data_IF_163258826546
#
_entry.id   IF_163258826546
#
_cell.length_a   1.000
_cell.length_b   1.000
_cell.length_c   1.000
_cell.angle_alpha   90.00
_cell.angle_beta   90.00
_cell.angle_gamma   90.00
#
_symmetry.space_group_name_H-M   'P 1'
#
loop_
_entity.id
_entity.type
_entity.pdbx_description
1 polymer ?
#
# COMPACT_ATOMS: atom_id res chain seq x y z
N UNK A 1 10.97 9.85 -34.73
CA UNK A 1 11.86 10.09 -34.16
C UNK A 1 11.53 9.31 -32.82
N UNK A 2 12.11 8.29 -32.53
CA UNK A 2 11.90 8.05 -31.23
C UNK A 2 12.80 8.47 -30.51
N UNK A 3 12.52 9.67 -29.43
CA UNK A 3 13.44 9.41 -28.40
C UNK A 3 12.96 8.51 -27.20
N UNK A 4 14.06 7.55 -27.40
CA UNK A 4 14.34 6.78 -26.53
C UNK A 4 15.32 7.29 -25.68
N UNK A 5 14.52 8.30 -24.61
CA UNK A 5 15.68 8.39 -23.23
C UNK A 5 15.96 7.12 -22.78
N UNK A 6 17.46 7.02 -23.07
CA UNK A 6 18.04 5.69 -22.61
C UNK A 6 18.06 6.53 -20.93
N UNK A 7 17.15 5.93 -19.93
CA UNK A 7 17.15 5.84 -18.63
C UNK A 7 18.63 5.92 -18.30
N UNK A 8 19.40 6.66 -17.62
CA UNK A 8 20.80 5.99 -16.95
C UNK A 8 19.84 5.01 -16.18
N UNK A 9 21.16 4.04 -16.12
CA UNK A 9 21.07 2.85 -15.29
C UNK A 9 21.45 3.78 -13.86
N UNK A 10 20.79 3.56 -12.95
CA UNK A 10 20.66 3.57 -11.47
C UNK A 10 19.86 5.58 -10.98
N UNK A 11 19.46 6.01 -11.82
CA UNK A 11 18.69 7.21 -11.48
C UNK A 11 16.82 6.81 -11.84
N UNK A 12 16.20 6.98 -10.81
CA UNK A 12 14.77 6.66 -10.94
C UNK A 12 14.47 8.10 -10.89
N UNK A 13 13.49 8.14 -12.33
CA UNK A 13 12.75 9.53 -12.39
C UNK A 13 11.22 9.69 -11.71
N UNK A 14 10.74 10.71 -10.86
CA UNK A 14 9.64 10.94 -10.83
C UNK A 14 8.60 10.23 -11.54
N UNK A 15 8.55 11.11 -13.17
CA UNK A 15 6.99 10.78 -13.92
C UNK A 15 7.24 9.38 -14.27
N UNK A 16 8.42 8.32 -14.76
CA UNK A 16 8.02 6.94 -14.68
C UNK A 16 7.90 6.08 -13.35
N UNK A 17 8.40 6.67 -12.34
CA UNK A 17 8.17 6.37 -11.10
C UNK A 17 6.56 6.35 -10.64
N UNK A 18 5.52 7.12 -10.54
CA UNK A 18 4.22 7.46 -10.73
C UNK A 18 3.60 6.54 -11.65
N UNK A 19 3.87 6.01 -12.92
CA UNK A 19 3.32 5.51 -13.93
C UNK A 19 3.25 4.26 -13.66
N UNK A 20 4.81 3.78 -12.33
CA UNK A 20 4.77 2.62 -12.25
C UNK A 20 5.59 1.52 -13.58
N UNK A 21 6.70 3.04 -14.25
CA UNK A 21 7.23 2.06 -15.05
C UNK A 21 8.56 1.68 -15.04
N UNK A 22 8.94 2.01 -13.80
CA UNK A 22 10.40 1.28 -13.28
C UNK A 22 9.93 -0.05 -12.10
N UNK A 23 10.85 -1.09 -13.30
CA UNK A 23 10.72 -2.17 -12.22
C UNK A 23 11.52 -2.14 -10.66
N UNK A 24 10.20 -2.68 -9.39
CA UNK A 24 10.97 -2.73 -8.29
C UNK A 24 12.13 -3.76 -7.89
N UNK A 25 13.14 -3.17 -7.19
CA UNK A 25 13.92 -3.87 -6.66
C UNK A 25 13.76 -5.18 -5.80
N UNK A 26 12.55 -5.59 -5.45
CA UNK A 26 12.07 -6.09 -4.55
C UNK A 26 10.33 -6.47 -4.70
N UNK A 27 10.11 -7.40 -5.19
CA UNK A 27 9.23 -7.89 -5.25
C UNK A 27 8.44 -9.21 -4.36
N UNK A 28 7.47 -8.69 -2.96
CA UNK A 28 7.67 -9.46 -2.16
C UNK A 28 6.66 -10.57 -2.13
N UNK A 29 6.71 -11.80 -1.91
CA UNK A 29 6.78 -13.30 -2.65
C UNK A 29 4.93 -13.45 -1.46
N UNK A 30 4.05 -13.24 -2.26
CA UNK A 30 2.68 -13.62 -1.53
C UNK A 30 2.00 -14.65 -2.38
N UNK A 31 1.51 -15.43 -2.21
CA UNK A 31 0.64 -17.03 -2.79
C UNK A 31 -1.14 -16.84 -3.04
N UNK A 32 -1.11 -15.19 -3.12
CA UNK A 32 -2.64 -14.86 -3.32
C UNK A 32 -3.02 -13.70 -2.34
N UNK A 33 -4.80 -13.50 -3.33
CA UNK A 33 -5.96 -12.39 -2.35
C UNK A 33 -5.97 -13.10 -0.94
N UNK A 34 -5.24 -12.23 -0.13
CA UNK A 34 -5.87 -12.80 1.40
C UNK A 34 -4.13 -13.55 2.14
N UNK A 35 -3.33 -13.72 1.38
CA UNK A 35 -1.80 -13.97 2.31
C UNK A 35 -1.87 -12.75 2.83
N UNK A 36 -1.41 -13.20 4.18
CA UNK A 36 -1.05 -12.61 5.48
C UNK A 36 0.01 -13.01 5.72
N UNK A 37 1.33 -13.80 5.14
CA UNK A 37 2.43 -13.99 5.61
C UNK A 37 3.42 -13.57 5.45
N UNK A 38 3.21 -11.77 5.06
CA UNK A 38 4.17 -10.91 5.26
C UNK A 38 3.79 -10.10 6.38
N UNK A 39 2.79 -10.38 7.19
CA UNK A 39 2.13 -9.56 8.53
C UNK A 39 2.83 -10.59 9.64
N UNK A 40 2.79 -10.24 10.86
CA UNK A 40 3.11 -10.90 12.07
C UNK A 40 1.94 -11.39 12.78
N UNK A 41 1.95 -12.09 13.45
CA UNK A 41 1.00 -12.82 14.04
C UNK A 41 0.56 -11.86 15.55
N UNK A 42 -0.54 -10.94 15.25
CA UNK A 42 -1.32 -10.51 16.12
C UNK A 42 -2.58 -11.37 17.59
N UNK A 43 -2.34 -11.04 18.56
CA UNK A 43 -3.65 -11.72 19.52
C UNK A 43 -4.94 -11.09 18.49
N UNK A 44 -6.21 -11.68 17.95
CA UNK A 44 -7.27 -11.06 17.92
C UNK A 44 -8.47 -11.14 18.81
N UNK A 45 -8.37 -9.94 19.14
CA UNK A 45 -9.72 -9.29 20.20
C UNK A 45 -10.75 -9.33 19.23
N UNK A 46 -11.72 -9.58 19.92
CA UNK A 46 -13.18 -9.73 19.59
C UNK A 46 -13.83 -8.02 19.48
N UNK A 47 -14.14 -7.36 18.03
CA UNK A 47 -14.84 -6.45 18.07
C UNK A 47 -15.87 -6.08 18.60
N UNK A 48 -15.77 -4.97 19.67
CA UNK A 48 -16.99 -4.31 20.59
C UNK A 48 -17.70 -3.23 20.10
N UNK A 49 -18.88 -3.76 19.60
CA UNK A 49 -19.85 -2.18 19.15
C UNK A 49 -20.84 -1.97 20.21
N UNK A 50 -20.62 -0.75 20.82
CA UNK A 50 -21.53 0.10 22.02
C UNK A 50 -23.13 -0.21 21.33
N UNK A 51 -23.76 -0.22 22.25
CA UNK A 51 -25.22 -0.41 22.14
C UNK A 51 -25.64 1.23 22.04
N UNK A 52 -25.16 2.11 21.96
CA UNK A 52 -24.70 3.69 22.22
C UNK A 52 -23.60 4.20 21.14
N UNK A 53 -24.34 5.43 20.41
CA UNK A 53 -23.58 6.34 19.72
C UNK A 53 -22.71 6.55 20.61
N UNK A 54 -21.16 7.15 20.42
CA UNK A 54 -20.16 7.47 20.98
C UNK A 54 -19.03 8.48 20.41
N UNK A 55 -19.16 9.57 21.06
CA UNK A 55 -17.66 10.91 20.44
C UNK A 55 -19.21 11.07 18.90
N UNK A 56 -19.61 11.30 18.71
CA UNK A 56 -20.72 11.96 17.72
C UNK A 56 -20.32 13.14 17.22
N UNK A 57 -20.05 14.26 17.70
CA UNK A 57 -19.73 15.71 17.92
C UNK A 57 -18.49 15.36 17.49
N UNK A 58 -17.01 14.65 17.73
CA UNK A 58 -15.70 14.56 17.41
C UNK A 58 -15.30 13.82 15.73
N UNK A 59 -16.55 12.94 15.81
CA UNK A 59 -16.54 12.34 14.34
C UNK A 59 -17.17 12.10 13.75
N UNK A 60 -18.05 13.70 13.37
CA UNK A 60 -19.54 14.49 12.76
C UNK A 60 -18.73 14.85 11.31
N UNK A 61 -17.23 14.50 10.94
CA UNK A 61 -17.08 14.75 9.54
C UNK A 61 -16.02 13.62 9.29
N UNK A 62 -15.85 12.64 10.17
CA UNK A 62 -15.01 11.71 9.35
C UNK A 62 -15.28 10.94 8.76
#
# INVERSE_FOLDING_TARGET
MNNSNVIPKGVIWWEDNKEKKVEAPFLPKCRGPGDASNFDDYEEEPLRISGTEKCSKEFAEF
#
